data_IF_593488059817
#
_entry.id   IF_593488059817
#
_cell.length_a   1.000
_cell.length_b   1.000
_cell.length_c   1.000
_cell.angle_alpha   90.00
_cell.angle_beta   90.00
_cell.angle_gamma   90.00
#
_symmetry.space_group_name_H-M   'P 1'
#
loop_
_entity.id
_entity.type
_entity.pdbx_description
1 polymer ?
#
# COMPACT_ATOMS: atom_id res chain seq x y z
N UNK A 1 31.93 9.11 18.20
CA UNK A 1 31.60 9.85 17.52
C UNK A 1 31.07 9.64 15.87
N UNK A 2 29.66 8.82 15.94
CA UNK A 2 29.57 8.40 14.64
C UNK A 2 27.95 9.05 13.79
N UNK A 3 28.43 9.66 13.29
CA UNK A 3 27.44 10.50 12.30
C UNK A 3 26.59 9.27 11.68
N UNK A 4 25.21 9.33 12.28
CA UNK A 4 24.21 8.64 11.83
C UNK A 4 23.60 9.43 10.41
N UNK A 5 24.13 8.94 9.00
CA UNK A 5 24.03 9.69 7.90
C UNK A 5 22.87 9.35 7.57
N UNK A 6 21.54 10.11 7.88
CA UNK A 6 19.62 9.99 7.61
C UNK A 6 20.08 10.61 6.59
N UNK A 7 19.85 9.31 5.30
CA UNK A 7 19.16 9.26 4.29
C UNK A 7 17.90 10.23 4.40
N UNK A 8 17.35 11.20 4.01
CA UNK A 8 16.50 11.55 4.01
C UNK A 8 15.83 11.65 2.32
N UNK A 9 14.73 10.89 2.40
CA UNK A 9 14.73 10.38 1.12
C UNK A 9 13.82 12.24 0.65
N UNK A 10 14.01 12.75 0.23
CA UNK A 10 13.15 14.18 -0.58
C UNK A 10 13.12 14.18 -1.50
N UNK A 11 11.47 13.99 -1.68
CA UNK A 11 10.95 13.94 -3.20
C UNK A 11 10.66 15.32 -3.62
N UNK A 12 10.79 15.56 -4.85
CA UNK A 12 10.35 17.21 -5.39
C UNK A 12 8.94 17.28 -5.07
N UNK A 13 8.49 18.37 -4.86
CA UNK A 13 7.21 18.71 -4.30
C UNK A 13 6.20 18.53 -5.40
N UNK A 14 5.64 17.45 -5.40
CA UNK A 14 4.02 17.18 -6.44
C UNK A 14 2.66 18.40 -6.05
N UNK A 15 3.46 19.07 -7.23
CA UNK A 15 2.32 20.16 -7.79
C UNK A 15 0.73 20.18 -8.42
N UNK A 16 0.43 18.98 -7.22
CA UNK A 16 -1.49 18.44 -7.41
C UNK A 16 -2.20 19.16 -6.10
N UNK A 17 -2.77 20.17 -6.16
CA UNK A 17 -3.88 20.59 -5.11
C UNK A 17 -4.76 19.30 -4.69
N UNK A 18 -5.00 18.64 -3.80
CA UNK A 18 -5.67 17.87 -3.07
C UNK A 18 -6.79 18.24 -3.46
N UNK A 19 -7.65 17.23 -4.05
CA UNK A 19 -8.66 17.19 -4.13
C UNK A 19 -10.07 17.02 -3.20
N UNK A 20 -11.33 17.00 -3.37
CA UNK A 20 -11.97 17.03 -1.94
C UNK A 20 -11.78 15.45 -1.47
N UNK A 21 -11.94 14.52 -2.29
CA UNK A 21 -12.08 12.91 -1.83
C UNK A 21 -10.45 12.69 -1.17
N UNK A 22 -9.39 12.93 -1.88
CA UNK A 22 -8.25 12.93 -1.25
C UNK A 22 -7.89 13.62 0.09
N UNK A 23 -8.89 14.99 0.65
CA UNK A 23 -8.30 15.29 1.48
C UNK A 23 -9.13 14.80 2.62
N UNK A 24 -10.76 13.77 2.51
CA UNK A 24 -11.24 13.20 2.81
C UNK A 24 -11.09 11.83 2.83
N UNK A 25 -10.02 11.42 2.30
CA UNK A 25 -8.91 10.17 1.83
C UNK A 25 -7.46 10.23 3.40
N UNK A 26 -7.21 11.27 2.89
CA UNK A 26 -5.94 11.70 4.37
C UNK A 26 -6.35 11.78 5.55
N UNK A 27 -7.35 12.77 5.88
CA UNK A 27 -7.84 12.48 7.20
C UNK A 27 -8.29 11.28 7.27
N UNK A 28 -9.04 10.63 6.96
CA UNK A 28 -9.37 8.86 7.42
C UNK A 28 -8.24 8.05 7.95
N UNK A 29 -7.01 8.26 6.85
CA UNK A 29 -5.79 7.47 7.05
C UNK A 29 -4.99 7.91 8.48
N UNK A 30 -5.61 9.14 8.72
CA UNK A 30 -4.51 10.09 10.15
C UNK A 30 -5.01 9.60 11.02
N UNK A 31 -6.71 9.56 11.11
CA UNK A 31 -7.44 9.39 12.14
C UNK A 31 -7.16 7.64 12.18
N UNK A 32 -6.81 7.05 11.74
CA UNK A 32 -6.65 5.40 11.90
C UNK A 32 -5.28 5.48 12.30
N UNK A 33 -4.18 6.20 11.45
CA UNK A 33 -2.73 6.01 12.14
C UNK A 33 -2.91 6.69 13.97
N UNK A 34 -3.59 7.72 13.92
CA UNK A 34 -3.93 8.23 15.82
C UNK A 34 -4.20 7.16 16.54
N UNK A 35 -4.90 5.37 16.09
CA UNK A 35 -4.98 4.58 16.80
C UNK A 35 -3.88 3.68 16.86
N UNK A 36 -2.82 3.88 16.60
CA UNK A 36 -1.58 2.92 16.70
C UNK A 36 -1.55 2.17 18.03
N UNK A 37 -1.12 1.76 18.49
CA UNK A 37 -0.75 1.15 19.68
C UNK A 37 0.58 -0.04 19.69
N UNK A 38 1.30 -0.27 18.79
CA UNK A 38 1.94 -0.87 18.89
C UNK A 38 3.32 -0.27 17.47
N UNK A 39 4.12 -0.31 17.52
CA UNK A 39 5.53 0.28 17.17
C UNK A 39 4.96 2.01 16.63
N UNK A 40 5.48 2.46 15.74
CA UNK A 40 5.55 4.10 15.28
C UNK A 40 5.65 4.25 13.89
N UNK A 41 5.47 5.15 13.50
CA UNK A 41 4.91 5.88 11.91
C UNK A 41 5.30 6.95 11.46
N UNK A 42 6.32 7.56 10.66
CA UNK A 42 6.39 8.80 10.43
C UNK A 42 5.99 9.02 9.15
N UNK A 43 5.13 9.57 8.74
CA UNK A 43 4.43 9.91 7.77
C UNK A 43 5.22 11.57 7.59
N UNK A 44 5.70 11.45 5.90
CA UNK A 44 5.84 12.87 5.32
C UNK A 44 4.95 12.96 4.20
N UNK A 45 4.31 14.42 4.25
CA UNK A 45 3.03 14.65 3.25
C UNK A 45 3.61 15.39 2.11
N UNK A 46 2.87 15.17 0.77
CA UNK A 46 3.48 16.12 -0.33
C UNK A 46 3.97 17.27 -0.31
N UNK A 47 3.06 17.98 0.57
CA UNK A 47 3.29 19.41 0.99
C UNK A 47 4.49 19.37 2.04
N UNK A 48 5.19 18.28 2.09
CA UNK A 48 6.44 18.84 2.88
C UNK A 48 6.35 18.68 4.65
N UNK A 49 4.93 18.30 5.16
CA UNK A 49 5.00 18.82 6.57
C UNK A 49 5.37 16.90 6.70
N UNK A 50 5.97 16.58 7.95
CA UNK A 50 5.97 15.21 8.60
C UNK A 50 5.21 15.13 10.05
N UNK A 51 4.33 14.16 9.90
CA UNK A 51 3.65 13.90 11.46
C UNK A 51 4.27 12.16 12.08
N UNK A 52 4.42 11.98 13.14
CA UNK A 52 4.25 11.14 13.70
C UNK A 52 3.83 10.43 14.53
N UNK A 53 3.18 9.03 14.92
CA UNK A 53 1.83 8.42 14.77
C UNK A 53 2.57 7.17 15.53
N UNK A 54 2.00 6.72 17.00
CA UNK A 54 2.29 5.38 17.62
C UNK A 54 2.61 5.52 18.84
N UNK A 55 3.81 4.65 19.05
CA UNK A 55 4.49 4.59 20.74
C UNK A 55 5.57 5.69 20.66
N UNK A 56 5.88 6.50 21.27
CA UNK A 56 7.04 7.46 21.48
C UNK A 56 8.40 7.31 21.54
N UNK A 57 8.24 5.70 22.16
CA UNK A 57 9.98 5.40 22.16
C UNK A 57 10.13 4.04 21.59
N UNK A 58 8.95 3.87 20.58
CA UNK A 58 9.54 2.94 19.43
C UNK A 58 9.87 3.48 18.06
N UNK A 59 11.34 2.79 17.68
CA UNK A 59 11.76 3.04 16.23
C UNK A 59 10.23 2.96 15.17
N UNK A 60 10.52 4.33 14.52
CA UNK A 60 9.25 4.46 13.91
C UNK A 60 9.66 4.00 12.40
N UNK A 61 9.01 3.50 11.61
CA UNK A 61 8.90 2.86 10.43
C UNK A 61 8.46 4.43 9.66
N UNK A 62 9.37 4.89 8.32
CA UNK A 62 9.29 6.40 7.65
C UNK A 62 8.52 6.02 6.66
N UNK A 63 7.19 6.68 6.19
CA UNK A 63 6.46 6.76 4.91
C UNK A 63 6.75 8.01 4.62
N UNK A 64 7.45 7.91 3.27
CA UNK A 64 6.73 9.33 2.32
C UNK A 64 5.97 9.37 1.07
N UNK A 65 5.13 10.20 1.17
CA UNK A 65 4.00 10.19 0.05
C UNK A 65 4.11 11.01 -0.53
N UNK A 66 4.22 10.87 -2.18
CA UNK A 66 4.93 12.18 -3.39
C UNK A 66 3.57 12.98 -3.60
N UNK A 67 2.43 12.21 -3.63
CA UNK A 67 1.12 12.78 -3.87
C UNK A 67 -0.35 12.23 -2.75
N UNK A 68 -1.40 12.87 -3.35
CA UNK A 68 -2.36 12.30 -2.11
C UNK A 68 -3.49 11.01 -2.75
N UNK A 69 -3.02 10.22 -3.82
CA UNK A 69 -3.16 9.06 -4.47
C UNK A 69 -3.17 8.08 -3.47
N UNK A 70 -2.14 7.49 -2.84
CA UNK A 70 -2.13 6.28 -1.95
C UNK A 70 -3.01 6.62 -0.77
N UNK A 71 -3.07 7.95 -0.25
CA UNK A 71 -4.68 8.15 0.47
C UNK A 71 -6.00 7.50 -0.07
N UNK A 72 -5.82 7.75 -0.83
CA UNK A 72 -7.24 7.30 -1.74
C UNK A 72 -7.32 5.98 -2.07
N UNK A 73 -6.30 5.52 -2.79
CA UNK A 73 -5.92 3.86 -3.15
C UNK A 73 -6.50 2.97 -1.92
N UNK A 74 -5.50 3.81 -0.60
CA UNK A 74 -5.95 2.85 0.64
C UNK A 74 -7.24 2.19 1.17
N UNK A 75 -7.94 3.85 0.65
CA UNK A 75 -9.42 4.14 1.25
C UNK A 75 -9.95 3.46 0.45
N UNK A 76 -10.11 3.32 -0.67
CA UNK A 76 -11.04 2.95 -1.65
C UNK A 76 -10.57 1.23 -1.91
N UNK A 77 -9.04 0.82 -2.50
CA UNK A 77 -8.63 -0.63 -2.89
C UNK A 77 -8.34 -0.84 -1.55
N UNK A 78 -8.40 -1.16 -0.38
CA UNK A 78 -7.52 -1.41 0.35
C UNK A 78 -5.92 -1.38 0.83
N UNK A 79 -5.42 -3.12 0.76
CA UNK A 79 -4.34 -3.01 0.96
C UNK A 79 -3.06 -3.35 -0.83
N UNK A 80 -4.69 -3.85 -1.21
CA UNK A 80 -4.02 -4.36 -2.46
C UNK A 80 -4.03 -2.28 -3.58
N UNK A 81 -4.96 -1.35 -3.17
CA UNK A 81 -4.67 -0.35 -3.60
C UNK A 81 -3.37 0.27 -3.04
N UNK A 82 -3.25 0.19 -1.76
CA UNK A 82 -1.87 1.04 -1.31
C UNK A 82 -0.38 -0.04 -1.88
N UNK A 83 -0.63 -1.23 -1.98
CA UNK A 83 0.31 -1.95 -2.98
C UNK A 83 0.87 -1.36 -4.20
N UNK A 84 -0.13 -1.46 -5.29
CA UNK A 84 0.00 -0.99 -6.61
C UNK A 84 0.15 0.63 -6.36
N UNK A 85 0.03 1.43 -5.66
CA UNK A 85 0.38 2.98 -5.69
C UNK A 85 1.53 3.01 -4.90
N UNK A 86 2.52 1.87 -4.29
CA UNK A 86 3.45 1.52 -3.41
C UNK A 86 4.50 1.14 -5.27
N UNK A 87 3.67 0.64 -6.20
CA UNK A 87 4.75 -0.11 -6.96
C UNK A 87 4.89 0.96 -8.43
N UNK A 88 3.77 1.50 -8.88
CA UNK A 88 3.66 3.03 -9.47
C UNK A 88 4.68 4.21 -8.82
N UNK A 89 5.23 3.52 -7.24
CA UNK A 89 6.03 5.05 -6.69
C UNK A 89 5.34 6.11 -6.13
N UNK A 90 3.96 5.99 -6.08
CA UNK A 90 3.76 7.26 -5.76
C UNK A 90 3.92 6.72 -3.89
N UNK A 91 4.58 6.58 -3.54
CA UNK A 91 4.55 6.44 -2.26
C UNK A 91 6.11 5.47 -1.84
N UNK A 92 7.01 5.59 -0.73
CA UNK A 92 8.17 4.95 -0.37
C UNK A 92 7.86 4.57 1.11
N UNK A 93 8.37 3.56 1.70
CA UNK A 93 9.12 3.34 2.99
C UNK A 93 10.44 3.28 3.10
N UNK A 94 11.15 3.12 4.18
CA UNK A 94 12.59 2.62 4.52
C UNK A 94 12.49 1.20 5.05
N UNK A 95 11.53 0.91 5.46
CA UNK A 95 11.62 -0.73 6.27
C UNK A 95 10.26 -1.24 5.61
N UNK A 96 10.28 -1.93 4.31
CA UNK A 96 8.52 -2.46 3.93
C UNK A 96 8.27 -3.68 4.58
N UNK A 97 9.22 -4.50 5.19
CA UNK A 97 8.70 -5.68 5.76
C UNK A 97 8.43 -5.44 7.55
N UNK A 98 9.16 -4.08 7.99
CA UNK A 98 8.61 -3.70 9.10
C UNK A 98 7.57 -2.77 8.98
N UNK A 99 6.97 -2.00 8.11
CA UNK A 99 5.51 -1.42 7.94
C UNK A 99 4.48 -2.54 7.95
N UNK A 100 4.65 -3.71 6.91
CA UNK A 100 3.46 -4.88 7.51
C UNK A 100 3.38 -5.15 8.53
N UNK A 101 4.28 -5.43 9.37
CA UNK A 101 4.67 -6.65 10.81
C UNK A 101 3.57 -5.16 11.72
N UNK A 102 4.15 -4.00 11.14
CA UNK A 102 3.53 -3.02 11.95
C UNK A 102 1.72 -3.00 11.95
N UNK A 103 1.35 -3.32 10.80
CA UNK A 103 -0.04 -2.99 10.03
C UNK A 103 -0.68 -4.72 10.48
N UNK A 104 -0.23 -5.25 11.00
CA UNK A 104 -0.64 -6.82 11.06
C UNK A 104 -0.73 -6.78 12.98
N UNK A 105 -0.02 -6.42 13.57
CA UNK A 105 -0.17 -6.14 14.96
C UNK A 105 -1.01 -4.95 15.26
N UNK A 106 -1.76 -4.08 14.47
CA UNK A 106 -2.76 -3.20 14.67
C UNK A 106 -4.14 -3.60 13.54
N UNK A 107 -3.98 -4.74 13.67
CA UNK A 107 -5.03 -5.17 11.94
C UNK A 107 -6.52 -4.86 12.88
N UNK A 108 -6.67 -5.18 13.82
CA UNK A 108 -7.87 -4.14 15.11
C UNK A 108 -8.13 -3.31 14.61
N UNK A 109 -7.30 -2.15 14.28
CA UNK A 109 -7.51 -0.74 13.78
C UNK A 109 -8.58 -0.44 12.22
N UNK A 110 -7.69 -0.98 11.31
CA UNK A 110 -8.87 -1.59 10.47
C UNK A 110 -9.56 -2.32 10.04
N UNK A 111 -9.57 -3.49 11.11
CA UNK A 111 -10.69 -3.97 10.99
C UNK A 111 -12.24 -3.50 11.28
N UNK A 112 -12.40 -2.26 12.03
CA UNK A 112 -13.27 -1.49 12.35
C UNK A 112 -14.35 -1.26 11.10
N UNK A 113 -15.34 -1.82 10.90
CA UNK A 113 -16.27 -1.81 10.14
C UNK A 113 -17.28 -0.16 10.14
N UNK A 114 -16.29 0.70 9.65
CA UNK A 114 -16.50 1.85 9.53
C UNK A 114 -17.35 1.92 8.67
N UNK A 115 -18.74 2.57 8.33
CA UNK A 115 -19.30 2.69 7.10
C UNK A 115 -18.86 3.07 5.75
N UNK A 116 -17.82 3.74 5.91
CA UNK A 116 -16.71 3.77 4.83
C UNK A 116 -16.10 2.46 4.29
N UNK A 117 -15.66 1.39 4.72
CA UNK A 117 -15.29 0.49 4.99
C UNK A 117 -16.60 -0.33 4.17
N UNK A 118 -17.53 -0.58 4.64
CA UNK A 118 -18.70 -1.00 4.26
C UNK A 118 -19.15 -0.64 2.68
N UNK A 119 -18.97 0.97 2.54
CA UNK A 119 -19.16 1.51 1.51
C UNK A 119 -18.32 1.02 0.08
N UNK A 120 -16.87 1.10 0.38
CA UNK A 120 -15.42 0.51 -0.34
C UNK A 120 -15.79 -0.87 -0.67
N UNK A 121 -16.18 -1.59 0.57
CA UNK A 121 -16.16 -3.31 0.39
C UNK A 121 -17.57 -3.32 -0.95
N UNK A 122 -18.43 -2.49 -0.55
CA UNK A 122 -19.96 -2.62 -1.55
C UNK A 122 -18.89 -2.25 -3.29
N UNK A 123 -18.16 -0.82 -2.55
CA UNK A 123 -17.97 -0.78 -4.28
C UNK A 123 -16.38 -1.70 -4.79
N UNK A 124 -15.81 -2.59 -4.24
CA UNK A 124 -15.15 -3.13 -4.12
C UNK A 124 -15.73 -4.83 -5.13
N UNK A 125 -16.85 -4.81 -4.40
CA UNK A 125 -17.54 -6.19 -4.67
C UNK A 125 -18.27 -6.07 -6.05
N UNK A 126 -18.88 -4.57 -6.78
CA UNK A 126 -19.54 -4.36 -7.77
C UNK A 126 -18.24 -4.36 -8.76
N UNK A 127 -17.04 -4.24 -8.45
CA UNK A 127 -15.78 -4.05 -9.19
C UNK A 127 -15.68 -5.77 -9.47
N UNK A 128 -15.53 -6.47 -8.20
CA UNK A 128 -15.00 -7.79 -8.11
C UNK A 128 -16.13 -8.56 -9.03
N UNK A 129 -17.23 -8.01 -9.03
CA UNK A 129 -18.66 -8.91 -9.39
C UNK A 129 -18.30 -8.65 -11.39
N UNK A 130 -17.91 -7.96 -11.68
CA UNK A 130 -17.49 -7.59 -12.67
C UNK A 130 -16.13 -8.30 -13.35
N UNK A 131 -15.42 -8.50 -12.60
CA UNK A 131 -14.34 -10.03 -12.71
C UNK A 131 -14.32 -11.35 -12.28
N UNK A 132 -15.40 -11.05 -11.96
CA UNK A 132 -16.21 -13.18 -11.90
C UNK A 132 -15.43 -13.92 -12.29
N UNK A 133 -15.38 -15.14 -12.20
CA UNK A 133 -15.00 -16.40 -12.79
C UNK A 133 -15.81 -16.77 -13.93
N UNK A 134 -16.71 -15.72 -14.90
CA UNK A 134 -16.69 -16.17 -16.21
C UNK A 134 -16.10 -16.98 -16.93
N UNK A 135 -16.16 -17.88 -18.01
CA UNK A 135 -14.98 -18.31 -18.58
C UNK A 135 -14.38 -17.41 -19.52
N UNK A 136 -14.90 -16.07 -19.91
CA UNK A 136 -14.10 -15.22 -20.71
C UNK A 136 -12.91 -14.20 -19.41
N UNK A 137 -13.81 -14.38 -18.51
CA UNK A 137 -12.97 -13.83 -16.83
C UNK A 137 -11.52 -14.32 -16.60
N UNK A 138 -11.64 -15.68 -16.93
CA UNK A 138 -10.76 -16.84 -16.44
C UNK A 138 -9.48 -16.78 -18.05
N UNK A 139 -10.14 -16.73 -18.96
CA UNK A 139 -9.31 -16.86 -20.03
C UNK A 139 -8.38 -15.36 -19.80
N UNK A 140 -8.99 -14.28 -19.22
CA UNK A 140 -8.27 -13.11 -19.49
C UNK A 140 -7.14 -12.97 -18.23
N UNK A 141 -7.47 -13.88 -17.06
CA UNK A 141 -6.95 -13.73 -15.45
C UNK A 141 -5.85 -14.45 -15.60
N UNK A 142 -5.94 -15.66 -16.50
CA UNK A 142 -4.64 -16.70 -16.62
C UNK A 142 -3.97 -16.07 -18.07
N UNK A 143 -4.43 -15.27 -19.21
CA UNK A 143 -3.61 -14.40 -19.99
C UNK A 143 -2.59 -13.63 -18.86
N UNK A 144 -3.68 -12.74 -18.27
CA UNK A 144 -2.43 -11.81 -17.25
C UNK A 144 -1.87 -13.00 -16.32
N UNK A 145 -1.90 -13.79 -15.98
CA UNK A 145 -0.85 -14.87 -15.53
C UNK A 145 0.35 -15.30 -16.20
N UNK A 146 0.28 -15.59 -17.34
CA UNK A 146 0.77 -16.34 -18.20
C UNK A 146 1.19 -15.31 -19.09
N UNK A 147 1.32 -14.44 -19.17
CA UNK A 147 2.31 -13.55 -19.99
C UNK A 147 3.00 -12.41 -19.50
N UNK A 148 3.31 -12.95 -18.19
CA UNK A 148 4.70 -12.54 -17.43
C UNK A 148 6.03 -13.06 -18.23
N UNK A 149 6.03 -13.18 -19.48
CA UNK A 149 6.79 -13.74 -20.57
C UNK A 149 8.30 -14.47 -19.84
N UNK A 150 8.62 -15.58 -20.96
CA UNK A 150 10.09 -16.35 -20.19
C UNK A 150 11.31 -15.82 -19.68
N UNK A 151 11.24 -14.58 -20.38
CA UNK A 151 12.26 -13.56 -19.44
C UNK A 151 12.00 -13.48 -18.10
N UNK A 152 11.02 -13.25 -17.57
CA UNK A 152 11.23 -13.09 -15.79
C UNK A 152 11.15 -14.50 -15.24
N UNK A 153 10.51 -15.80 -16.05
CA UNK A 153 10.84 -17.28 -14.89
C UNK A 153 12.36 -17.20 -15.60
N UNK A 154 13.12 -16.82 -16.67
CA UNK A 154 14.52 -17.19 -16.71
C UNK A 154 15.51 -16.74 -15.64
N UNK A 155 14.52 -15.95 -14.53
CA UNK A 155 15.49 -14.92 -13.32
C UNK A 155 15.29 -15.90 -12.37
N UNK A 156 14.80 -16.57 -12.16
CA UNK A 156 14.52 -17.49 -10.70
C UNK A 156 13.99 -18.84 -10.72
N UNK A 157 14.11 -19.20 -12.22
CA UNK A 157 13.92 -21.14 -12.75
C UNK A 157 15.15 -21.52 -12.93
N UNK A 158 15.26 -23.02 -13.53
CA UNK A 158 16.44 -23.61 -13.64
C UNK A 158 16.11 -23.76 -15.35
N UNK A 159 16.72 -23.87 -15.90
CA UNK A 159 17.24 -24.11 -17.49
C UNK A 159 16.13 -25.28 -17.86
N UNK A 160 15.33 -26.16 -17.14
CA UNK A 160 13.99 -26.81 -17.47
C UNK A 160 13.00 -26.10 -17.57
N UNK A 161 12.88 -24.31 -16.46
CA UNK A 161 11.26 -24.16 -16.35
C UNK A 161 10.13 -24.43 -15.93
N UNK A 162 10.85 -25.47 -15.08
CA UNK A 162 9.91 -26.51 -14.16
C UNK A 162 9.07 -25.49 -13.05
N UNK A 163 7.76 -24.73 -13.07
CA UNK A 163 7.99 -24.11 -12.06
C UNK A 163 7.17 -24.60 -10.92
N UNK A 164 6.34 -25.96 -10.66
CA UNK A 164 6.07 -26.70 -9.91
C UNK A 164 5.77 -28.10 -10.47
N UNK A 165 6.30 -29.13 -8.97
CA UNK A 165 5.75 -30.22 -9.20
C UNK A 165 4.53 -30.56 -8.56
N UNK A 166 3.68 -30.47 -9.22
CA UNK A 166 2.29 -31.60 -8.32
C UNK A 166 2.80 -32.87 -7.92
N UNK A 167 2.43 -33.02 -6.82
CA UNK A 167 3.04 -34.43 -6.69
C UNK A 167 1.61 -35.02 -6.46
#
# INVERSE_FOLDING_TARGET
MSSTDTTTVAFPPAASAAGLLDRLALRLVLEALEGLRDGAVVLSLPAGSTRRFGVEDARPVRIAARSFRPFRALVLGGDLGAAEAYLDGEWTTDDLPGLVRLFVRNAELFDRETWLNRLANAANRLVHSRNRNSRAGSRRNIRAHYDLGNDLYRTFLDPSMTYSCAL
#
